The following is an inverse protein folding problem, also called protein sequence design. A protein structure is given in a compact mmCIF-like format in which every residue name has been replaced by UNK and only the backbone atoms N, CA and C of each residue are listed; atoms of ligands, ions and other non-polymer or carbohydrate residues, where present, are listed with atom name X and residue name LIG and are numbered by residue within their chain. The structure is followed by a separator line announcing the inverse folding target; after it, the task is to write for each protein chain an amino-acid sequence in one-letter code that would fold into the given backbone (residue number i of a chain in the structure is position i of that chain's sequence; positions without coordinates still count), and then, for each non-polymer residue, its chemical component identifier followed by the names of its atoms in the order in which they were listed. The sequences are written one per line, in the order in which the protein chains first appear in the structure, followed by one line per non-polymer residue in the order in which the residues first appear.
data_IF_036000605605
#
_entry.id   IF_036000605605
#
_cell.length_a   1.000
_cell.length_b   1.000
_cell.length_c   1.000
_cell.angle_alpha   90.00
_cell.angle_beta   90.00
_cell.angle_gamma   90.00
#
_symmetry.space_group_name_H-M   'P 1'
#
loop_
_entity.id
_entity.type
_entity.pdbx_description
1 polymer ?
#
# COMPACT_ATOMS: atom_id res chain seq x y z
N UNK A 1 -20.96 -17.28 -30.44
CA UNK A 1 -19.83 -17.42 -29.34
C UNK A 1 -20.79 -17.38 -28.04
N UNK A 2 -20.21 -18.07 -27.46
CA UNK A 2 -20.45 -18.62 -25.93
C UNK A 2 -20.05 -17.48 -24.90
N UNK A 3 -21.25 -16.34 -24.25
CA UNK A 3 -20.50 -15.60 -23.47
C UNK A 3 -19.84 -16.25 -22.02
N UNK A 4 -19.09 -15.90 -21.92
CA UNK A 4 -18.07 -16.18 -20.68
C UNK A 4 -18.51 -15.92 -19.61
N UNK A 5 -18.70 -16.31 -17.94
CA UNK A 5 -19.43 -16.31 -17.16
C UNK A 5 -18.38 -15.74 -16.24
N UNK A 6 -18.62 -14.33 -15.92
CA UNK A 6 -17.73 -13.57 -14.92
C UNK A 6 -17.79 -14.58 -13.72
N UNK A 7 -16.76 -14.81 -13.01
CA UNK A 7 -16.38 -15.90 -11.62
C UNK A 7 -16.39 -17.14 -11.88
N UNK A 8 -16.72 -17.82 -13.08
CA UNK A 8 -16.58 -19.33 -13.39
C UNK A 8 -15.37 -19.93 -14.11
N UNK A 9 -14.85 -18.61 -15.07
CA UNK A 9 -13.91 -19.08 -16.30
C UNK A 9 -12.48 -17.87 -15.57
N UNK A 10 -11.31 -18.30 -16.45
CA UNK A 10 -10.48 -17.13 -16.48
C UNK A 10 -10.85 -16.45 -17.84
N UNK A 11 -10.80 -14.89 -17.37
CA UNK A 11 -10.91 -14.07 -18.70
C UNK A 11 -9.54 -13.09 -18.82
N UNK A 12 -8.88 -13.58 -19.82
CA UNK A 12 -7.86 -12.37 -20.29
C UNK A 12 -7.57 -11.49 -20.86
N UNK A 13 -9.49 -11.34 -21.69
CA UNK A 13 -9.35 -10.57 -22.91
C UNK A 13 -11.19 -9.95 -22.41
N UNK A 14 -11.35 -9.01 -21.74
CA UNK A 14 -12.29 -8.26 -21.03
C UNK A 14 -13.45 -7.84 -21.94
N UNK A 15 -12.34 -7.44 -23.12
CA UNK A 15 -13.43 -7.48 -24.57
C UNK A 15 -14.74 -7.79 -24.45
N UNK A 16 -14.70 -9.12 -25.04
CA UNK A 16 -15.32 -10.52 -25.07
C UNK A 16 -17.10 -10.10 -23.99
N UNK A 17 -16.44 -9.31 -22.69
CA UNK A 17 -17.67 -8.90 -21.93
C UNK A 17 -18.67 -8.00 -22.29
N UNK A 18 -18.20 -6.88 -23.35
CA UNK A 18 -18.71 -5.66 -23.84
C UNK A 18 -18.00 -4.79 -22.31
N UNK A 19 -18.50 -3.45 -23.34
CA UNK A 19 -18.14 -2.14 -22.30
C UNK A 19 -18.84 -1.79 -22.02
N UNK A 20 -20.30 -1.85 -21.43
CA UNK A 20 -20.93 -1.75 -19.80
C UNK A 20 -20.28 -2.74 -18.23
N UNK A 21 -20.16 -3.96 -18.70
CA UNK A 21 -19.92 -5.11 -18.28
C UNK A 21 -18.23 -4.41 -17.74
N UNK A 22 -17.08 -4.35 -18.33
CA UNK A 22 -15.73 -3.96 -18.20
C UNK A 22 -15.91 -2.50 -17.13
N UNK A 23 -16.96 -1.79 -17.96
CA UNK A 23 -17.01 -0.34 -16.64
C UNK A 23 -17.25 -0.57 -15.05
N UNK A 24 -18.29 -1.68 -15.09
CA UNK A 24 -18.86 -2.15 -13.66
C UNK A 24 -17.65 -2.44 -13.37
N UNK A 25 -16.78 -3.43 -14.14
CA UNK A 25 -15.53 -4.01 -12.94
C UNK A 25 -14.71 -2.94 -12.73
N UNK A 26 -14.51 -2.26 -13.70
CA UNK A 26 -13.48 -0.98 -13.38
C UNK A 26 -13.74 -0.36 -11.82
N UNK A 27 -15.59 0.46 -11.71
CA UNK A 27 -15.62 0.46 -10.27
C UNK A 27 -15.32 -0.47 -9.63
N UNK A 28 -15.54 -1.49 -9.67
CA UNK A 28 -15.26 -2.83 -8.76
C UNK A 28 -13.86 -2.45 -8.06
N UNK A 29 -13.42 -2.56 -9.11
CA UNK A 29 -11.31 -2.55 -8.56
C UNK A 29 -11.25 -0.79 -8.06
N UNK A 30 -11.64 0.25 -8.49
CA UNK A 30 -12.04 1.26 -7.94
C UNK A 30 -12.45 1.59 -6.48
N UNK A 31 -13.34 0.89 -6.37
CA UNK A 31 -14.19 0.81 -5.02
C UNK A 31 -13.29 -0.07 -3.77
N UNK A 32 -12.69 -1.23 -4.56
CA UNK A 32 -11.50 -1.47 -3.40
C UNK A 32 -10.38 -1.35 -3.47
N UNK A 33 -9.69 -0.88 -3.68
CA UNK A 33 -8.32 0.51 -3.37
C UNK A 33 -9.28 1.55 -2.44
N UNK A 34 -10.44 1.96 -2.36
CA UNK A 34 -10.29 3.55 -2.63
C UNK A 34 -10.14 3.54 -0.92
N UNK A 35 -10.85 2.35 0.17
CA UNK A 35 -10.60 2.57 1.10
C UNK A 35 -9.44 2.80 1.80
N UNK A 36 -8.17 2.00 1.17
CA UNK A 36 -6.77 1.71 1.98
C UNK A 36 -6.37 2.97 1.36
N UNK A 37 -6.51 3.40 -0.19
CA UNK A 37 -5.92 4.66 -1.19
C UNK A 37 -6.16 6.18 -0.03
N UNK A 38 -7.38 6.46 0.30
CA UNK A 38 -7.92 7.54 1.13
C UNK A 38 -7.36 7.28 2.54
N UNK A 39 -6.80 6.24 2.95
CA UNK A 39 -6.72 6.21 4.18
C UNK A 39 -5.40 7.10 4.58
N UNK A 40 -4.31 6.41 3.90
CA UNK A 40 -2.76 7.15 4.13
C UNK A 40 -2.88 8.96 4.06
N UNK A 41 -2.95 9.33 3.20
CA UNK A 41 -3.27 10.45 2.83
C UNK A 41 -4.07 11.37 4.29
N UNK A 42 -5.06 10.60 4.74
CA UNK A 42 -6.02 10.91 6.03
C UNK A 42 -5.32 10.92 7.19
N UNK A 43 -3.74 10.01 6.93
CA UNK A 43 -3.13 9.60 8.67
C UNK A 43 -2.00 10.56 8.46
N UNK A 44 -1.55 11.53 7.14
CA UNK A 44 -0.72 11.85 6.96
C UNK A 44 -0.54 13.74 7.02
N UNK A 45 -2.37 14.02 6.74
CA UNK A 45 -2.28 15.33 6.10
C UNK A 45 -1.89 15.78 4.36
N UNK A 46 -1.75 14.32 4.02
CA UNK A 46 -1.96 14.60 2.83
C UNK A 46 -3.17 14.70 1.99
N UNK A 47 -2.89 15.12 1.15
CA UNK A 47 -4.15 16.15 -0.46
C UNK A 47 -4.82 14.40 -0.52
N UNK A 48 -6.20 14.08 -0.15
CA UNK A 48 -6.96 13.14 -1.01
C UNK A 48 -6.89 13.11 -2.52
N UNK A 49 -7.58 14.03 -2.77
CA UNK A 49 -7.22 14.78 -4.82
C UNK A 49 -6.31 13.98 -4.73
N UNK A 50 -4.96 14.52 -4.94
CA UNK A 50 -3.64 14.42 -4.84
C UNK A 50 -3.32 12.85 -5.17
N UNK A 51 -3.88 12.61 -4.06
CA UNK A 51 -3.17 11.08 -3.79
C UNK A 51 -4.52 10.09 -5.06
N UNK A 52 -5.30 10.67 -5.10
CA UNK A 52 -6.20 9.64 -6.21
C UNK A 52 -5.12 10.08 -7.48
N UNK A 53 -5.30 10.95 -7.51
CA UNK A 53 -4.56 11.34 -9.03
C UNK A 53 -3.50 10.66 -9.40
N UNK A 54 -2.36 10.45 -8.10
CA UNK A 54 -1.04 9.73 -8.86
C UNK A 54 -1.85 8.19 -8.69
N UNK A 55 -2.62 7.92 -7.67
CA UNK A 55 -2.66 6.31 -7.67
C UNK A 55 -3.36 5.90 -9.26
N UNK A 56 -4.42 6.84 -9.96
CA UNK A 56 -4.52 7.08 -11.31
C UNK A 56 -3.27 7.25 -11.88
N UNK A 57 -2.51 7.58 -12.07
CA UNK A 57 -1.56 8.08 -13.39
C UNK A 57 -0.55 6.89 -12.71
N UNK A 58 -0.12 7.09 -11.57
CA UNK A 58 0.96 5.46 -10.45
C UNK A 58 0.56 4.57 -11.42
N UNK A 59 -0.41 3.91 -11.61
CA UNK A 59 -1.36 2.50 -12.32
C UNK A 59 -0.74 2.55 -13.27
N UNK A 60 -1.25 3.88 -14.32
CA UNK A 60 -1.57 4.00 -15.90
C UNK A 60 0.54 3.65 -16.05
N UNK A 61 1.71 4.19 -15.62
CA UNK A 61 2.54 4.54 -15.83
C UNK A 61 3.00 3.10 -15.21
N UNK A 62 2.60 2.06 -14.30
CA UNK A 62 3.24 1.19 -14.19
C UNK A 62 3.10 0.06 -15.21
N UNK A 63 1.70 0.37 -15.77
CA UNK A 63 1.00 -0.68 -16.86
C UNK A 63 2.22 -0.45 -18.03
N UNK A 64 2.49 0.42 -18.31
CA UNK A 64 3.07 1.39 -19.35
C UNK A 64 4.44 0.26 -19.52
N UNK A 65 5.25 0.60 -18.12
CA UNK A 65 6.41 -0.90 -18.47
C UNK A 65 6.57 -1.82 -17.72
N UNK A 66 5.73 -2.20 -17.34
CA UNK A 66 4.98 -3.35 -17.04
C UNK A 66 4.45 -4.19 -18.92
N UNK A 67 4.61 -3.90 -19.55
CA UNK A 67 4.13 -3.70 -20.99
C UNK A 67 2.86 -4.34 -20.96
N UNK A 68 2.07 -3.34 -19.95
CA UNK A 68 0.41 -3.76 -20.26
C UNK A 68 0.03 -5.01 -19.91
N UNK A 69 0.43 -5.59 -19.49
CA UNK A 69 0.42 -7.08 -18.65
C UNK A 69 0.32 -8.18 -17.59
N UNK A 70 0.37 -6.66 -16.40
CA UNK A 70 0.25 -6.89 -15.06
C UNK A 70 -0.70 -6.37 -14.87
N UNK A 71 -2.43 -7.41 -14.77
CA UNK A 71 -3.23 -6.73 -13.54
C UNK A 71 -3.30 -5.70 -12.34
N UNK A 72 -2.21 -5.36 -12.05
CA UNK A 72 -2.20 -4.54 -10.44
C UNK A 72 -2.39 -3.11 -10.39
N UNK A 73 -3.23 -2.69 -9.54
CA UNK A 73 -3.60 -1.53 -9.22
C UNK A 73 -2.62 -0.81 -8.15
N UNK A 74 -2.23 0.28 -8.39
CA UNK A 74 -0.86 0.83 -7.01
C UNK A 74 -1.92 2.11 -6.47
N UNK A 75 -2.03 1.71 -5.53
CA UNK A 75 -2.72 3.02 -4.64
C UNK A 75 -0.98 3.33 -3.28
N UNK A 76 -1.94 4.44 -2.47
CA UNK A 76 -1.03 5.11 -1.13
C UNK A 76 -0.19 3.55 -0.28
N UNK A 77 0.84 3.60 -0.35
CA UNK A 77 1.76 2.87 0.78
C UNK A 77 1.51 2.91 2.06
N UNK A 78 1.23 2.00 3.19
CA UNK A 78 0.96 2.17 4.15
C UNK A 78 2.36 2.00 5.11
N UNK A 79 3.56 1.20 4.75
CA UNK A 79 4.42 1.08 4.96
C UNK A 79 5.60 2.24 5.23
N UNK A 80 4.77 3.70 4.37
CA UNK A 80 5.57 4.77 4.88
C UNK A 80 4.85 6.12 5.73
N UNK A 81 4.08 5.26 6.11
CA UNK A 81 3.80 5.89 7.44
C UNK A 81 4.51 6.57 8.90
N UNK A 82 5.36 5.65 9.00
CA UNK A 82 6.25 5.86 9.89
C UNK A 82 7.39 6.71 9.40
N UNK A 83 7.53 7.11 8.15
CA UNK A 83 8.60 8.01 7.70
C UNK A 83 8.00 9.43 7.72
N UNK A 84 6.47 9.40 6.93
CA UNK A 84 5.77 10.77 7.05
C UNK A 84 5.27 11.05 8.99
N UNK A 85 5.66 10.13 9.44
CA UNK A 85 5.54 10.65 10.80
C UNK A 85 6.71 11.41 11.75
N UNK A 86 7.86 10.32 11.28
CA UNK A 86 9.14 10.76 11.99
C UNK A 86 9.60 12.29 11.25
N UNK A 87 9.02 12.44 10.27
CA UNK A 87 9.88 14.19 9.42
C UNK A 87 8.61 15.24 9.16
N UNK A 88 7.00 14.81 9.48
CA UNK A 88 5.83 15.58 9.49
C UNK A 88 4.95 15.08 10.52
N UNK A 89 4.74 15.14 11.54
CA UNK A 89 4.32 14.55 12.36
C UNK A 89 3.38 15.47 12.62
N UNK A 90 2.23 14.92 12.21
CA UNK A 90 0.82 15.77 12.82
C UNK A 90 1.07 16.59 13.80
N UNK A 91 0.53 17.80 13.55
CA UNK A 91 0.55 18.73 15.17
C UNK A 91 -0.88 18.86 15.80
N UNK A 92 -0.73 19.50 16.97
CA UNK A 92 -1.65 19.04 18.03
C UNK A 92 -2.73 20.48 17.64
N UNK A 93 -4.02 20.01 17.72
CA UNK A 93 -4.87 20.61 17.30
C UNK A 93 -5.54 22.15 18.79
N UNK A 94 -5.31 23.03 18.78
CA UNK A 94 -5.39 24.71 19.68
C UNK A 94 -6.69 24.09 20.16
N UNK A 95 -7.75 23.51 19.56
CA UNK A 95 -9.36 23.98 20.36
C UNK A 95 -9.47 22.46 20.98
N UNK A 96 -8.73 20.95 20.78
CA UNK A 96 -8.83 19.89 21.24
C UNK A 96 -7.50 19.55 21.78
N UNK A 97 -6.70 19.86 22.82
CA UNK A 97 -5.61 19.37 23.31
C UNK A 97 -5.43 18.06 23.56
N UNK A 98 -4.21 17.37 22.98
CA UNK A 98 -4.23 16.08 23.39
C UNK A 98 -4.46 15.32 21.63
N UNK A 99 -5.18 16.24 21.16
CA UNK A 99 -5.55 15.92 19.81
C UNK A 99 -4.52 16.19 18.66
N UNK A 100 -3.65 15.75 18.09
CA UNK A 100 -2.80 15.10 16.61
C UNK A 100 -3.64 15.11 15.49
N UNK A 101 -4.28 16.07 15.08
CA UNK A 101 -5.20 15.95 13.49
C UNK A 101 -4.90 17.50 12.52
N UNK A 102 -3.95 18.16 13.01
CA UNK A 102 -3.44 19.08 12.15
C UNK A 102 -2.57 18.71 10.96
N UNK A 103 -2.38 18.78 9.96
CA UNK A 103 -1.56 18.52 8.48
C UNK A 103 -0.27 19.33 9.11
N UNK A 104 0.68 18.94 9.03
CA UNK A 104 2.41 19.29 9.45
C UNK A 104 2.49 20.11 8.07
N UNK A 105 2.07 20.70 7.29
CA UNK A 105 1.61 20.98 6.01
C UNK A 105 3.66 22.15 5.45
N UNK A 106 4.03 22.59 6.54
CA UNK A 106 5.25 22.75 6.03
C UNK A 106 6.59 21.94 6.04
N UNK A 107 6.31 20.61 6.80
CA UNK A 107 7.27 19.36 7.02
C UNK A 107 7.14 18.57 5.76
N UNK A 108 5.58 18.42 5.24
CA UNK A 108 5.34 17.40 4.41
C UNK A 108 5.90 17.24 3.34
N UNK A 109 6.20 18.82 2.68
CA UNK A 109 7.28 18.21 1.05
C UNK A 109 8.35 17.76 1.40
N UNK A 110 9.20 17.73 2.55
CA UNK A 110 10.20 16.89 2.92
C UNK A 110 10.18 16.06 3.06
N UNK A 111 9.33 15.45 3.78
CA UNK A 111 8.75 14.15 3.99
C UNK A 111 8.55 13.43 2.58
N UNK A 112 7.64 14.04 1.73
CA UNK A 112 7.45 13.66 0.38
C UNK A 112 9.08 13.28 -0.74
N UNK A 113 9.92 14.75 -0.49
CA UNK A 113 11.38 14.22 -1.09
C UNK A 113 11.87 12.95 -0.65
N UNK A 114 11.97 12.79 1.02
CA UNK A 114 12.47 11.63 1.41
C UNK A 114 11.53 10.55 0.52
N UNK A 115 10.40 10.64 0.51
CA UNK A 115 10.08 9.47 -0.17
C UNK A 115 10.07 9.39 -1.77
N UNK A 116 9.90 10.27 -2.65
CA UNK A 116 10.56 10.06 -3.52
C UNK A 116 12.05 10.05 -4.06
N UNK A 117 13.14 10.45 -2.95
CA UNK A 117 14.46 9.37 -2.95
C UNK A 117 14.28 8.28 -2.67
N UNK A 118 13.34 7.60 -2.23
CA UNK A 118 13.39 5.78 -1.35
C UNK A 118 12.80 5.33 -2.54
N UNK A 119 11.90 5.85 -3.54
CA UNK A 119 11.18 6.18 -5.22
C UNK A 119 12.43 5.12 -6.05
N UNK A 120 13.57 5.96 -6.06
CA UNK A 120 14.45 5.74 -6.73
C UNK A 120 15.75 4.79 -6.46
N UNK A 121 15.34 4.09 -4.93
CA UNK A 121 16.30 3.12 -4.78
C UNK A 121 15.37 1.53 -5.54
N UNK A 122 14.38 1.73 -5.66
CA UNK A 122 13.60 0.71 -6.68
C UNK A 122 14.15 0.48 -7.64
N UNK A 123 14.83 1.53 -8.63
CA UNK A 123 15.69 1.78 -10.01
C UNK A 123 16.66 0.94 -9.81
N UNK A 124 17.79 0.75 -8.41
CA UNK A 124 18.87 0.20 -8.23
C UNK A 124 18.04 -1.44 -8.17
N UNK A 125 17.67 -1.84 -7.69
CA UNK A 125 16.94 -3.23 -7.30
C UNK A 125 16.48 -3.49 -8.62
N UNK A 126 15.50 -3.39 -9.44
CA UNK A 126 15.35 -3.32 -10.93
C UNK A 126 16.45 -3.77 -11.87
N UNK A 127 17.32 -3.00 -11.51
CA UNK A 127 19.13 -2.71 -12.54
C UNK A 127 19.52 -4.17 -12.17
N UNK A 128 19.42 -4.36 -10.33
CA UNK A 128 19.72 -5.89 -10.26
C UNK A 128 19.55 -7.06 -10.88
N UNK A 129 17.92 -7.30 -11.03
CA UNK A 129 16.93 -8.23 -11.73
C UNK A 129 17.43 -8.08 -12.88
N UNK A 130 17.69 -6.77 -13.56
CA UNK A 130 18.17 -6.83 -14.95
C UNK A 130 19.34 -7.55 -15.42
N UNK A 131 20.43 -7.34 -14.56
CA UNK A 131 21.82 -7.82 -14.99
C UNK A 131 22.06 -9.18 -14.31
N UNK A 132 21.36 -9.70 -13.26
CA UNK A 132 21.91 -10.79 -12.26
C UNK A 132 20.82 -11.93 -12.61
N UNK A 133 19.50 -11.97 -13.27
CA UNK A 133 18.11 -12.60 -13.38
C UNK A 133 17.52 -12.72 -12.63
N UNK A 134 16.26 -12.86 -12.48
CA UNK A 134 15.35 -13.26 -11.38
C UNK A 134 16.11 -14.29 -10.43
N UNK A 135 16.09 -15.58 -10.85
CA UNK A 135 16.82 -16.81 -9.75
C UNK A 135 18.14 -16.24 -8.73
N UNK A 136 19.02 -15.36 -9.12
CA UNK A 136 20.10 -15.18 -8.44
C UNK A 136 19.75 -14.06 -7.12
N UNK A 137 18.87 -12.92 -7.52
CA UNK A 137 18.51 -12.25 -6.77
C UNK A 137 17.29 -12.61 -5.70
N UNK A 138 16.66 -13.34 -6.23
CA UNK A 138 15.32 -13.83 -5.17
C UNK A 138 15.81 -14.94 -4.21
N UNK A 139 17.06 -15.40 -4.49
CA UNK A 139 17.69 -16.28 -3.34
C UNK A 139 17.79 -15.31 -2.06
N UNK A 140 17.83 -13.82 -2.15
CA UNK A 140 17.86 -13.23 -1.29
C UNK A 140 16.24 -12.70 -0.55
N UNK A 141 15.49 -12.85 -0.89
CA UNK A 141 14.04 -12.62 -1.14
C UNK A 141 13.38 -13.71 -0.58
N UNK A 142 13.24 -14.83 0.14
CA UNK A 142 12.41 -16.25 0.12
C UNK A 142 11.23 -16.00 0.94
N UNK A 143 10.67 -16.91 1.06
CA UNK A 143 9.39 -16.57 1.96
C UNK A 143 9.27 -16.63 3.33
N UNK A 144 10.62 -17.00 3.54
CA UNK A 144 10.90 -16.71 4.91
C UNK A 144 11.38 -15.27 5.27
N UNK A 145 12.31 -14.67 4.26
CA UNK A 145 12.05 -13.58 4.60
C UNK A 145 11.07 -12.34 4.76
N UNK A 146 10.45 -12.19 3.10
CA UNK A 146 9.44 -11.88 2.54
C UNK A 146 7.85 -11.82 3.15
N UNK A 147 7.47 -12.97 4.02
CA UNK A 147 6.34 -13.07 5.28
C UNK A 147 6.73 -12.53 6.13
N UNK A 148 7.16 -12.51 6.82
CA UNK A 148 7.34 -11.97 8.04
C UNK A 148 7.42 -10.55 8.53
N UNK A 149 8.25 -9.90 7.14
CA UNK A 149 8.55 -8.54 6.84
C UNK A 149 6.93 -7.90 6.54
N UNK A 150 5.93 -8.39 5.69
CA UNK A 150 4.72 -8.47 5.89
C UNK A 150 3.61 -8.30 7.01
N UNK A 151 3.80 -9.43 7.62
CA UNK A 151 3.17 -9.35 9.08
C UNK A 151 3.67 -8.28 9.78
N UNK A 152 4.85 -8.18 9.67
CA UNK A 152 5.63 -6.78 10.25
C UNK A 152 5.04 -5.76 10.22
N UNK A 153 4.52 -5.09 9.11
CA UNK A 153 4.06 -3.96 8.17
C UNK A 153 2.79 -3.36 8.84
N UNK A 154 1.76 -4.77 8.77
CA UNK A 154 0.60 -4.84 9.32
C UNK A 154 0.68 -4.36 11.06
N UNK A 155 1.32 -4.93 11.71
CA UNK A 155 1.42 -5.33 13.29
C UNK A 155 1.88 -3.72 13.38
N UNK A 156 2.79 -3.37 13.06
CA UNK A 156 3.83 -1.59 13.32
C UNK A 156 2.28 -0.75 13.39
N UNK A 157 1.52 -1.01 12.26
CA UNK A 157 0.21 0.02 12.28
C UNK A 157 -0.82 -0.21 13.19
N UNK A 158 -0.91 -1.34 14.22
CA UNK A 158 -1.92 -1.22 14.95
C UNK A 158 -2.40 -0.28 16.10
N UNK A 159 -1.24 0.27 16.48
CA UNK A 159 -1.07 1.09 17.64
C UNK A 159 -2.06 2.47 17.21
N UNK A 160 -1.49 3.03 15.84
CA UNK A 160 -2.25 3.90 14.89
C UNK A 160 -3.39 3.86 15.09
N UNK A 161 -3.94 2.40 14.88
CA UNK A 161 -5.41 2.10 14.39
C UNK A 161 -5.87 2.25 15.77
N UNK A 162 -5.72 1.60 17.09
CA UNK A 162 -6.21 1.90 18.54
C UNK A 162 -6.30 3.31 18.66
N UNK A 163 -4.75 3.82 18.90
CA UNK A 163 -5.30 5.31 19.18
C UNK A 163 -6.28 5.95 18.11
N UNK A 164 -6.75 5.93 16.94
CA UNK A 164 -7.95 6.43 16.06
C UNK A 164 -9.49 5.86 16.61
N UNK A 165 -9.43 4.94 17.25
CA UNK A 165 -10.48 3.91 17.64
C UNK A 165 -10.97 4.88 19.47
N UNK A 166 -10.12 5.49 20.03
CA UNK A 166 -10.21 5.82 21.30
C UNK A 166 -11.17 6.76 21.06
N UNK A 167 -11.29 7.39 20.73
CA UNK A 167 -12.69 8.64 20.61
C UNK A 167 -13.90 8.65 20.40
N UNK A 168 -14.29 7.12 19.70
CA UNK A 168 -15.49 6.55 19.44
C UNK A 168 -15.31 4.90 19.17
N UNK A 169 -15.11 4.27 20.02
CA UNK A 169 -15.45 2.89 20.02
C UNK A 169 -16.71 1.96 19.80
N UNK A 170 -17.42 2.70 19.44
CA UNK A 170 -18.62 2.15 19.02
C UNK A 170 -18.73 3.10 17.48
N UNK A 171 -17.98 3.51 17.37
CA UNK A 171 -18.18 3.73 15.61
C UNK A 171 -17.05 3.12 15.16
N UNK A 172 -15.88 2.92 16.12
CA UNK A 172 -14.87 1.73 15.20
C UNK A 172 -15.47 0.43 15.58
N UNK A 173 -16.79 0.24 16.38
CA UNK A 173 -16.48 -1.40 16.40
C UNK A 173 -17.65 -1.75 15.68
N UNK A 174 -18.95 -0.49 14.71
CA UNK A 174 -19.41 -0.84 13.93
C UNK A 174 -19.01 -0.54 12.16
N UNK A 175 -17.96 -0.11 11.97
CA UNK A 175 -16.75 -0.31 11.18
C UNK A 175 -16.26 -1.79 10.75
N UNK A 176 -16.05 -2.47 11.92
CA UNK A 176 -15.73 -3.36 11.85
C UNK A 176 -16.21 -4.67 11.84
N UNK A 177 -17.45 -4.62 12.31
CA UNK A 177 -18.78 -5.57 12.49
C UNK A 177 -19.39 -5.26 11.28
N UNK A 178 -19.43 -4.49 10.00
CA UNK A 178 -19.66 -4.36 9.03
C UNK A 178 -18.98 -4.98 8.11
N UNK A 179 -17.75 -4.57 8.36
CA UNK A 179 -16.35 -5.28 7.54
C UNK A 179 -16.46 -6.58 7.20
N UNK A 180 -16.60 -7.40 8.87
CA UNK A 180 -16.92 -8.91 9.06
C UNK A 180 -18.22 -9.33 8.28
N UNK A 181 -18.67 -8.78 8.65
CA UNK A 181 -20.11 -9.39 7.87
C UNK A 181 -20.36 -9.43 6.47
N UNK A 182 -19.69 -8.13 5.63
CA UNK A 182 -19.59 -8.24 4.53
C UNK A 182 -18.75 -8.82 3.66
N UNK A 183 -17.50 -9.29 4.51
CA UNK A 183 -16.40 -10.44 3.95
C UNK A 183 -17.27 -11.78 4.23
N UNK A 184 -17.50 -12.13 5.48
CA UNK A 184 -18.02 -13.69 5.78
C UNK A 184 -19.69 -13.82 4.98
N UNK A 185 -20.30 -13.16 4.96
CA UNK A 185 -21.94 -13.87 4.74
C UNK A 185 -22.47 -12.76 3.39
N UNK A 186 -21.30 -11.76 2.98
CA UNK A 186 -21.93 -10.81 1.59
C UNK A 186 -21.65 -11.82 0.38
N UNK A 187 -22.41 -11.80 -0.89
CA UNK A 187 -22.42 -12.29 -1.82
C UNK A 187 -21.91 -11.34 -2.80
N UNK A 188 -21.71 -11.36 -4.29
CA UNK A 188 -21.98 -10.50 -5.16
C UNK A 188 -20.38 -9.39 -4.76
N UNK A 189 -21.54 -8.08 -5.21
CA UNK A 189 -20.43 -6.92 -4.89
C UNK A 189 -20.01 -6.84 -3.27
N UNK A 190 -21.05 -6.88 -2.72
CA UNK A 190 -20.59 -6.94 -1.26
C UNK A 190 -19.49 -7.53 -0.72
N UNK A 191 -19.25 -8.97 -0.70
CA UNK A 191 -18.18 -9.26 -0.41
C UNK A 191 -16.64 -8.95 -1.12
N UNK A 192 -16.90 -8.12 -1.80
CA UNK A 192 -15.70 -7.48 -3.06
C UNK A 192 -15.58 -5.91 -2.62
N UNK A 193 -15.87 -5.49 -1.67
CA UNK A 193 -16.27 -4.32 -1.14
C UNK A 193 -16.31 -3.84 0.44
N UNK A 194 -16.22 -4.64 1.24
CA UNK A 194 -16.04 -4.41 2.43
C UNK A 194 -15.87 -3.77 3.55
N UNK A 195 -14.28 -3.10 2.97
CA UNK A 195 -13.87 -1.90 3.32
C UNK A 195 -14.78 -0.31 3.16
N UNK A 196 -15.19 -0.41 1.51
CA UNK A 196 -15.70 0.31 2.04
C UNK A 196 -17.43 0.72 2.26
N UNK A 197 -17.30 -0.38 2.97
CA UNK A 197 -19.10 -0.58 3.59
C UNK A 197 -19.00 -0.42 4.79
N UNK A 198 -17.96 -0.97 5.35
CA UNK A 198 -17.90 -0.32 6.46
C UNK A 198 -17.28 1.20 6.79
N UNK A 199 -16.66 2.36 5.63
CA UNK A 199 -16.42 3.22 5.72
C UNK A 199 -17.88 3.89 5.94
N UNK A 200 -18.48 3.74 5.10
CA UNK A 200 -19.79 4.16 5.02
C UNK A 200 -21.08 3.72 5.71
N UNK A 201 -20.84 2.78 6.43
CA UNK A 201 -21.68 2.75 7.69
C UNK A 201 -21.13 3.60 8.75
N UNK A 202 -20.34 2.73 9.64
CA UNK A 202 -19.82 4.11 10.32
C UNK A 202 -19.65 5.12 10.02
N UNK A 203 -19.17 6.03 8.82
CA UNK A 203 -19.35 7.59 8.72
C UNK A 203 -20.92 7.84 9.11
N UNK A 204 -21.92 7.26 8.47
CA UNK A 204 -23.35 7.60 8.28
C UNK A 204 -23.76 7.25 10.24
N UNK A 205 -23.05 6.68 11.21
CA UNK A 205 -23.29 6.28 12.17
C UNK A 205 -22.91 7.45 12.93
N UNK A 206 -21.45 8.28 12.77
CA UNK A 206 -20.93 9.13 13.26
C UNK A 206 -21.46 10.31 12.79
N UNK A 207 -22.36 10.77 11.67
CA UNK A 207 -23.27 11.61 10.73
C UNK A 207 -24.28 11.92 12.09
N UNK A 208 -25.16 10.46 11.89
CA UNK A 208 -26.42 10.47 12.76
C UNK A 208 -26.06 10.80 14.38
N UNK A 209 -25.15 10.57 14.99
CA UNK A 209 -24.54 10.80 16.47
C UNK A 209 -23.70 12.71 16.21
N UNK A 210 -23.49 13.17 15.16
CA UNK A 210 -23.46 14.43 15.44
C UNK A 210 -21.89 15.02 15.53
N UNK A 211 -21.10 13.72 15.35
CA UNK A 211 -19.51 13.72 15.09
C UNK A 211 -18.84 14.06 13.98
N UNK A 212 -19.94 14.66 12.80
CA UNK A 212 -19.18 15.17 11.72
C UNK A 212 -19.77 16.26 11.24
N UNK A 213 -18.57 17.15 11.26
CA UNK A 213 -19.42 18.65 10.51
C UNK A 213 -18.94 18.63 8.82
N UNK A 214 -19.75 18.85 8.19
CA UNK A 214 -20.23 18.81 7.23
C UNK A 214 -19.89 20.61 6.30
N UNK A 215 -19.21 21.31 7.08
CA UNK A 215 -19.30 22.93 6.50
C UNK A 215 -18.53 22.87 5.99
N UNK A 216 -16.99 21.81 5.84
CA UNK A 216 -15.70 22.19 4.34
C UNK A 216 -16.50 21.69 2.99
N UNK A 217 -17.37 20.41 3.76
CA UNK A 217 -17.84 19.60 2.50
C UNK A 217 -19.36 20.77 1.92
N UNK A 218 -19.89 21.43 2.44
CA UNK A 218 -20.58 22.25 1.91
C UNK A 218 -20.16 23.48 1.18
N UNK A 219 -19.08 23.84 1.51
CA UNK A 219 -18.36 25.00 0.79
C UNK A 219 -17.55 24.84 -0.39
N UNK A 220 -16.90 23.60 -0.27
CA UNK A 220 -16.31 22.62 -1.60
C UNK A 220 -16.74 23.12 -2.91
N UNK A 221 -15.72 23.64 -3.82
CA UNK A 221 -16.58 23.31 -4.83
C UNK A 221 -16.55 21.83 -5.88
N UNK A 222 -17.20 21.42 -6.68
CA UNK A 222 -17.72 20.21 -7.18
C UNK A 222 -16.41 19.97 -7.98
N UNK A 223 -15.93 21.09 -9.26
CA UNK A 223 -14.56 20.86 -9.72
C UNK A 223 -13.93 21.70 -9.36
N UNK A 224 -12.43 21.25 -9.77
CA UNK A 224 -10.92 21.51 -8.85
C UNK A 224 -9.57 20.76 -9.53
N UNK A 225 -8.98 21.67 -9.05
CA UNK A 225 -7.56 21.15 -9.74
C UNK A 225 -6.80 20.44 -8.51
N UNK A 226 -6.64 19.08 -8.59
CA UNK A 226 -6.03 18.33 -7.42
C UNK A 226 -4.30 18.81 -6.87
N UNK A 227 -3.99 19.25 -7.82
CA UNK A 227 -2.60 19.84 -7.38
C UNK A 227 -2.18 21.03 -6.74
N UNK A 228 -1.94 21.36 -5.42
CA UNK A 228 -1.53 22.90 -4.88
C UNK A 228 0.26 22.60 -4.97
N UNK A 229 0.46 23.72 -5.70
CA UNK A 229 1.71 24.24 -6.17
C UNK A 229 2.25 24.07 -4.58
N UNK A 230 2.28 24.73 -3.75
CA UNK A 230 3.34 25.19 -2.52
C UNK A 230 3.11 23.87 -1.35
N UNK A 231 2.63 22.81 -1.84
CA UNK A 231 2.40 21.57 -1.07
C UNK A 231 3.56 20.41 -1.98
N UNK A 232 3.44 21.04 -3.01
CA UNK A 232 4.78 19.94 -3.80
C UNK A 232 6.50 19.60 -3.36
N UNK A 233 7.10 19.10 -3.65
CA UNK A 233 8.67 19.07 -3.68
C UNK A 233 8.91 20.26 -4.23
N UNK A 234 8.61 20.86 -5.98
CA UNK A 234 8.67 21.84 -6.01
C UNK A 234 8.45 23.29 -5.52
N UNK A 235 7.57 23.25 -4.70
CA UNK A 235 6.90 24.51 -4.15
C UNK A 235 8.09 25.00 -2.94
N UNK A 236 8.91 23.96 -2.20
CA UNK A 236 9.83 24.20 -1.56
C UNK A 236 10.70 24.72 -1.93
N UNK A 237 11.16 24.16 -3.48
CA UNK A 237 12.51 25.35 -4.19
C UNK A 237 12.15 26.72 -4.81
N UNK A 238 11.14 26.76 -5.27
CA UNK A 238 10.41 28.08 -5.49
C UNK A 238 10.00 29.34 -4.69
N UNK A 239 10.29 29.19 -3.30
CA UNK A 239 10.27 29.78 -2.22
C UNK A 239 11.28 30.02 -1.75
N UNK A 240 12.58 29.42 -2.22
CA UNK A 240 14.46 30.39 -2.12
C UNK A 240 14.70 29.59 -0.87
N UNK A 241 14.33 29.11 0.33
CA UNK A 241 14.56 29.16 1.35
C UNK A 241 14.45 27.40 1.97
N UNK A 242 15.43 27.00 1.10
CA UNK A 242 15.17 25.55 1.58
C UNK A 242 16.20 24.96 2.73
N UNK A 243 15.37 24.18 3.62
CA UNK A 243 16.51 23.81 4.40
C UNK A 243 17.22 22.12 3.95
N UNK A 244 18.26 22.35 3.53
CA UNK A 244 19.05 21.38 3.16
C UNK A 244 19.64 20.33 3.65
N UNK A 245 19.81 20.50 5.07
CA UNK A 245 19.90 19.41 6.47
C UNK A 245 18.19 18.52 6.31
N UNK A 246 17.63 18.98 6.63
CA UNK A 246 15.94 18.84 6.60
C UNK A 246 16.17 17.86 5.22
N UNK A 247 15.89 18.25 4.07
CA UNK A 247 16.35 17.29 3.01
C UNK A 247 16.96 16.21 3.01
N UNK A 248 18.37 16.25 3.41
CA UNK A 248 19.29 14.95 3.92
C UNK A 248 18.81 14.23 5.03
N UNK A 249 18.00 14.30 6.49
CA UNK A 249 17.51 14.20 7.24
C UNK A 249 16.19 13.72 6.75
N UNK A 250 15.28 14.09 5.98
CA UNK A 250 13.94 13.11 5.30
C UNK A 250 14.55 11.94 4.30
N UNK A 251 15.51 12.25 3.78
CA UNK A 251 15.94 11.13 2.63
C UNK A 251 16.36 10.14 3.35
N UNK A 252 17.93 10.35 4.29
CA UNK A 252 18.33 9.15 5.17
C UNK A 252 17.37 8.78 6.13
N UNK A 253 16.48 9.37 6.44
CA UNK A 253 15.22 8.35 7.62
C UNK A 253 14.23 7.47 6.43
N UNK A 254 13.77 7.93 5.62
CA UNK A 254 13.12 7.09 4.76
C UNK A 254 13.17 6.53 3.57
N UNK A 255 14.90 7.03 2.74
CA UNK A 255 15.71 5.75 1.97
C UNK A 255 15.41 4.24 2.35
N UNK A 256 15.64 3.79 3.94
CA UNK A 256 15.39 2.11 4.13
C UNK A 256 14.11 2.08 4.27
N UNK A 257 13.01 2.56 4.38
CA UNK A 257 11.86 2.17 4.56
C UNK A 257 11.15 1.47 2.60
N UNK A 258 12.15 1.94 2.33
CA UNK A 258 11.99 1.54 0.60
C UNK A 258 12.60 -0.05 0.46
N UNK A 259 13.29 -0.86 1.40
CA UNK A 259 14.19 -1.93 1.22
C UNK A 259 12.48 -2.77 1.61
N UNK A 260 11.93 -2.70 2.35
CA UNK A 260 10.93 -3.51 3.22
C UNK A 260 9.67 -3.08 2.14
N UNK A 261 9.17 -2.06 1.33
CA UNK A 261 8.11 -1.89 0.69
C UNK A 261 8.70 -2.44 -0.59
N UNK A 262 10.08 -2.91 -1.27
CA UNK A 262 10.56 -3.54 -2.38
C UNK A 262 10.20 -5.33 -2.44
N UNK A 263 10.34 -5.85 -0.70
CA UNK A 263 9.54 -6.72 -0.25
C UNK A 263 7.92 -7.32 -0.63
N UNK A 264 7.93 -5.97 -0.12
CA UNK A 264 5.92 -6.29 -0.27
C UNK A 264 5.88 -6.64 -1.94
N UNK A 265 6.45 -5.64 -2.38
CA UNK A 265 5.97 -5.32 -4.10
C UNK A 265 6.43 -6.86 -4.51
N UNK A 266 7.44 -7.63 -4.33
CA UNK A 266 7.86 -9.00 -5.17
C UNK A 266 6.92 -10.46 -4.07
N UNK A 267 6.02 -10.03 -2.83
CA UNK A 267 5.27 -10.94 -2.56
C UNK A 267 3.54 -10.65 -3.19
N UNK A 268 3.29 -9.49 -3.39
CA UNK A 268 2.27 -9.29 -3.96
C UNK A 268 2.20 -9.54 -5.40
N UNK A 269 3.69 -8.86 -6.29
CA UNK A 269 3.62 -10.00 -7.71
C UNK A 269 3.63 -11.11 -7.97
N UNK A 270 4.24 -12.06 -6.54
CA UNK A 270 3.99 -13.29 -6.31
C UNK A 270 2.63 -13.75 -6.19
N UNK A 271 1.41 -12.99 -5.29
CA UNK A 271 0.28 -13.25 -5.22
C UNK A 271 -0.69 -13.26 -6.66
N UNK A 272 -0.34 -12.37 -7.21
CA UNK A 272 -1.01 -11.60 -8.38
C UNK A 272 -0.68 -12.61 -9.73
N UNK A 273 0.63 -13.12 -9.58
CA UNK A 273 1.20 -14.18 -11.15
C UNK A 273 0.11 -15.39 -10.50
N UNK A 274 0.31 -16.29 -8.96
CA UNK A 274 -0.64 -16.95 -8.64
C UNK A 274 -2.26 -16.97 -9.13
N UNK A 275 -2.53 -15.71 -8.90
CA UNK A 275 -4.52 -15.78 -8.89
C UNK A 275 -4.58 -15.42 -10.13
N UNK A 276 -3.40 -15.00 -11.47
CA UNK A 276 -4.31 -15.05 -12.55
C UNK A 276 -3.00 -16.19 -13.59
N UNK A 277 -2.89 -16.92 -12.77
CA UNK A 277 -1.88 -18.41 -13.73
C UNK A 277 -1.45 -17.79 -14.41
N UNK A 278 -0.64 -16.77 -14.13
CA UNK A 278 0.53 -16.52 -15.21
C UNK A 278 2.18 -15.78 -14.26
N UNK A 279 3.30 -16.46 -15.25
CA UNK A 279 4.33 -16.00 -14.03
C UNK A 279 4.99 -14.49 -15.03
N UNK A 280 4.39 -13.32 -13.83
CA UNK A 280 4.81 -11.99 -14.36
C UNK A 280 6.20 -11.49 -13.57
N UNK A 281 6.67 -12.73 -12.71
CA UNK A 281 7.85 -12.25 -12.23
C UNK A 281 8.75 -12.66 -13.46
N UNK A 282 8.73 -13.32 -14.40
CA UNK A 282 9.38 -13.65 -15.54
C UNK A 282 8.98 -12.84 -16.53
N UNK A 283 7.68 -12.63 -17.02
CA UNK A 283 6.83 -12.05 -17.80
C UNK A 283 6.28 -10.71 -17.38
N UNK A 284 6.07 -9.46 -17.44
CA UNK A 284 7.17 -8.73 -18.59
C UNK A 284 8.66 -8.81 -17.34
N UNK A 285 8.67 -9.35 -15.87
CA UNK A 285 9.71 -9.42 -15.02
C UNK A 285 9.85 -8.39 -14.20
N UNK A 286 10.07 -8.69 -13.09
CA UNK A 286 9.98 -8.22 -12.29
C UNK A 286 11.22 -6.96 -12.34
N UNK A 287 11.93 -6.46 -12.84
CA UNK A 287 12.73 -5.70 -12.70
C UNK A 287 11.63 -4.41 -13.69
N UNK A 288 10.57 -4.78 -14.37
CA UNK A 288 9.88 -3.92 -15.03
C UNK A 288 8.83 -3.36 -14.17
N UNK A 289 8.47 -4.26 -13.26
CA UNK A 289 7.70 -4.09 -12.11
C UNK A 289 7.98 -2.98 -11.25
N UNK A 290 9.41 -3.50 -10.61
CA UNK A 290 9.96 -2.67 -9.81
C UNK A 290 10.43 -1.19 -9.82
N UNK A 291 10.78 -1.44 -11.56
CA UNK A 291 10.57 0.07 -12.21
C UNK A 291 9.54 0.94 -12.41
N UNK A 292 8.51 0.46 -12.53
CA UNK A 292 7.09 0.90 -12.70
C UNK A 292 6.96 1.36 -11.00
N UNK A 293 6.89 0.62 -10.44
CA UNK A 293 6.53 1.04 -8.55
C UNK A 293 7.31 2.12 -8.36
N UNK A 294 8.74 2.02 -8.37
CA UNK A 294 9.45 2.90 -8.11
C UNK A 294 9.26 3.92 -8.44
N UNK A 295 8.58 4.29 -9.67
CA UNK A 295 8.87 5.91 -11.07
C UNK A 295 7.68 6.19 -10.22
N UNK A 296 5.93 5.24 -10.40
CA UNK A 296 5.23 6.20 -9.68
C UNK A 296 5.04 6.39 -8.66
N UNK A 297 5.44 5.80 -7.30
CA UNK A 297 6.53 6.57 -6.05
C UNK A 297 7.02 7.60 -5.70
N UNK A 298 8.15 7.77 -6.95
CA UNK A 298 8.72 9.18 -7.00
C UNK A 298 8.03 10.51 -7.47
N UNK A 299 7.42 9.63 -8.70
CA UNK A 299 6.67 11.25 -9.51
C UNK A 299 5.41 11.42 -8.00
N UNK A 300 4.70 10.33 -7.85
CA UNK A 300 3.60 10.72 -6.48
C UNK A 300 4.12 11.85 -5.54
N UNK A 301 4.86 11.23 -5.12
CA UNK A 301 5.56 12.19 -3.87
C UNK A 301 6.30 13.60 -3.86
N UNK A 302 7.13 13.82 -5.32
CA UNK A 302 7.69 15.06 -6.14
C UNK A 302 6.22 15.66 -6.25
N UNK A 303 5.10 15.39 -6.40
CA UNK A 303 3.97 16.46 -6.51
C UNK A 303 2.72 16.20 -5.33
N UNK A 304 3.55 15.83 -3.82
CA UNK A 304 2.75 15.65 -2.80
C UNK A 304 1.46 15.08 -2.29
N UNK A 305 1.86 13.38 -3.09
CA UNK A 305 0.76 12.43 -3.02
C UNK A 305 2.01 11.56 -2.10
N UNK A 306 1.26 10.67 -1.43
CA UNK A 306 2.22 9.70 -0.62
C UNK A 306 2.91 8.60 -2.33
N UNK A 307 3.44 7.51 -1.02
CA UNK A 307 4.15 6.74 -2.22
C UNK A 307 3.00 5.41 -2.31
N UNK A 308 3.63 5.36 -3.97
CA UNK A 308 2.06 4.30 -4.40
C UNK A 308 2.77 3.02 -4.15
N UNK A 309 2.09 1.97 -3.88
CA UNK A 309 2.53 0.39 -4.14
C UNK A 309 1.57 -0.35 -4.46
N UNK A 310 1.79 -1.83 -5.04
CA UNK A 310 0.85 -2.71 -5.54
C UNK A 310 -0.12 -2.83 -4.54
N UNK A 311 -1.31 -3.04 -4.89
CA UNK A 311 -2.64 -3.53 -3.66
C UNK A 311 -3.15 -4.90 -3.96
N UNK A 312 -3.01 -5.39 -2.66
CA UNK A 312 -3.44 -6.96 -2.76
C UNK A 312 -5.21 -6.71 -2.65
N UNK A 313 -5.74 -6.23 -1.92
CA UNK A 313 -7.46 -5.50 -2.22
C UNK A 313 -7.56 -6.32 -3.58
N UNK A 314 -7.08 -5.16 -4.66
CA UNK A 314 -7.53 -5.52 -5.73
C UNK A 314 -6.97 -7.03 -6.20
N UNK A 315 -6.37 -7.52 -6.30
CA UNK A 315 -5.60 -9.36 -6.36
C UNK A 315 -6.85 -9.83 -5.51
N UNK A 316 -7.85 -9.73 -4.57
CA UNK A 316 -9.06 -10.15 -4.26
C UNK A 316 -10.30 -10.01 -4.86
N UNK A 317 -10.07 -9.03 -6.04
CA UNK A 317 -11.44 -8.64 -7.24
C UNK A 317 -10.57 -9.65 -8.11
N UNK A 318 -9.45 -9.50 -8.39
CA UNK A 318 -8.99 -10.46 -9.86
C UNK A 318 -9.30 -12.12 -9.57
N UNK A 319 -9.35 -12.60 -7.97
CA UNK A 319 -9.65 -13.95 -7.69
C UNK A 319 -10.98 -14.30 -7.39
N UNK A 320 -11.60 -13.14 -7.75
CA UNK A 320 -13.35 -13.19 -7.03
C UNK A 320 -14.26 -13.28 -8.64
N UNK A 321 -13.52 -12.25 -9.55
CA UNK A 321 -14.02 -12.03 -11.22
C UNK A 321 -13.91 -13.19 -11.88
N UNK A 322 -12.89 -13.88 -11.29
CA UNK A 322 -11.44 -14.19 -12.68
C UNK A 322 -11.55 -13.36 -13.94
N UNK A 323 -11.49 -11.94 -13.81
CA UNK A 323 -11.11 -11.35 -15.19
C UNK A 323 -9.61 -10.74 -15.00
N UNK A 324 -8.54 -11.64 -15.76
CA UNK A 324 -7.08 -10.80 -15.39
C UNK A 324 -7.04 -9.96 -16.32
N UNK A 325 -7.65 -9.10 -17.04
CA UNK A 325 -7.31 -7.80 -18.22
C UNK A 325 -6.96 -6.94 -17.42
N UNK A 326 -5.71 -6.53 -17.63
CA UNK A 326 -5.48 -5.32 -17.18
C UNK A 326 -6.15 -3.97 -17.65
N UNK A 327 -6.86 -4.03 -18.63
CA UNK A 327 -8.12 -2.93 -19.51
C UNK A 327 -8.94 -2.58 -18.44
N UNK A 328 -8.80 -3.47 -17.39
CA UNK A 328 -9.89 -3.51 -16.31
C UNK A 328 -9.58 -2.33 -15.44
N UNK A 329 -8.17 -2.60 -14.92
CA UNK A 329 -7.27 -1.98 -13.90
C UNK A 329 -7.12 -0.54 -14.49
N UNK A 330 -6.73 -0.41 -15.70
CA UNK A 330 -7.29 1.17 -16.17
C UNK A 330 -8.06 1.75 -16.13
N UNK A 331 -9.18 1.13 -16.89
CA UNK A 331 -10.52 1.98 -16.31
C UNK A 331 -10.49 2.43 -14.72
N UNK A 332 -10.27 1.56 -13.54
CA UNK A 332 -10.47 2.01 -12.86
C UNK A 332 -9.13 3.06 -12.56
N UNK A 333 -8.28 2.72 -12.58
CA UNK A 333 -7.30 4.01 -12.89
C UNK A 333 -8.07 5.61 -13.20
N UNK A 334 -7.93 5.49 -14.17
CA UNK A 334 -8.83 6.88 -15.22
C UNK A 334 -9.99 7.04 -14.23
N UNK A 335 -10.92 6.33 -13.48
CA UNK A 335 -11.82 6.82 -13.05
C UNK A 335 -11.36 7.17 -11.40
N UNK A 336 -10.10 6.69 -10.87
CA UNK A 336 -9.83 7.92 -9.91
C UNK A 336 -8.75 9.37 -10.13
N UNK A 337 -8.77 9.19 -11.18
CA UNK A 337 -8.57 10.18 -12.33
C UNK A 337 -9.73 11.35 -12.01
N UNK A 338 -11.05 10.95 -12.41
CA UNK A 338 -11.95 11.84 -12.77
C UNK A 338 -11.92 12.13 -11.09
N UNK A 339 -12.20 11.58 -10.09
CA UNK A 339 -12.58 11.54 -9.14
C UNK A 339 -11.53 12.50 -7.75
N UNK A 340 -10.15 12.87 -8.38
CA UNK A 340 -9.40 13.88 -7.69
C UNK A 340 -9.64 15.04 -8.53
N UNK A 341 -10.46 15.12 -9.31
CA UNK A 341 -11.07 16.60 -9.80
C UNK A 341 -12.38 16.67 -9.13
N UNK A 342 -12.26 16.43 -8.02
CA UNK A 342 -14.19 16.46 -7.41
C UNK A 342 -13.49 16.90 -5.56
N UNK A 343 -13.04 18.55 -5.50
CA UNK A 343 -12.38 19.01 -4.12
C UNK A 343 -13.48 18.71 -3.02
N UNK A 344 -14.95 18.90 -3.29
CA UNK A 344 -16.15 18.28 -2.40
C UNK A 344 -15.95 16.44 -2.13
N UNK A 345 -15.72 15.61 -2.71
CA UNK A 345 -15.70 14.34 -2.66
C UNK A 345 -14.01 14.45 -1.38
N UNK A 346 -12.83 15.04 -1.80
CA UNK A 346 -12.19 14.94 -0.68
C UNK A 346 -12.44 15.63 0.13
N UNK A 347 -13.29 16.60 0.40
CA UNK A 347 -13.68 16.86 1.88
C UNK A 347 -15.02 15.83 2.76
N UNK A 348 -15.30 15.24 1.96
CA UNK A 348 -16.09 14.06 2.37
C UNK A 348 -15.56 12.99 2.94
N UNK A 349 -14.20 12.70 2.70
CA UNK A 349 -13.18 12.11 2.97
C UNK A 349 -12.52 12.79 4.36
N UNK A 350 -12.16 14.07 4.53
CA UNK A 350 -11.66 14.75 5.25
C UNK A 350 -12.75 14.62 6.42
N UNK A 351 -13.88 14.57 6.86
CA UNK A 351 -14.72 15.01 7.42
C UNK A 351 -15.15 13.62 8.31
N UNK A 352 -14.43 12.51 8.10
CA UNK A 352 -14.67 10.90 8.03
C UNK A 352 -14.33 11.65 9.80
N UNK A 353 -14.82 10.28 10.74
CA UNK A 353 -14.19 10.19 11.57
C UNK A 353 -13.07 9.73 12.54
N UNK A 354 -12.44 9.57 13.36
CA UNK A 354 -10.91 8.66 13.64
C UNK A 354 -11.35 7.82 14.04
N UNK A 355 -12.68 7.60 14.70
CA UNK A 355 -12.92 6.33 14.97
C UNK A 355 -13.66 5.49 13.77
N UNK A 356 -13.88 6.06 12.85
CA UNK A 356 -14.11 5.51 11.45
C UNK A 356 -12.80 4.53 10.59
N UNK A 357 -11.69 6.15 10.34
CA UNK A 357 -10.63 5.14 10.48
C UNK A 357 -10.34 4.49 11.08
N UNK A 358 -10.06 4.41 12.35
CA UNK A 358 -9.65 3.62 13.25
C UNK A 358 -10.21 1.96 13.14
N UNK A 359 -11.42 1.97 12.76
CA UNK A 359 -12.10 0.97 13.18
C UNK A 359 -11.57 0.02 11.23
N UNK A 360 -11.80 0.88 10.45
CA UNK A 360 -11.47 0.59 9.31
C UNK A 360 -9.87 0.03 9.28
N UNK A 361 -9.23 0.74 9.61
CA UNK A 361 -7.59 0.52 9.79
C UNK A 361 -7.18 -0.86 10.47
N UNK A 362 -7.87 -1.01 11.68
CA UNK A 362 -7.85 -2.49 12.58
C UNK A 362 -7.84 -3.39 11.38
N UNK A 363 -9.02 -3.14 10.95
CA UNK A 363 -9.13 -4.79 10.16
C UNK A 363 -8.36 -4.37 8.68
N UNK A 364 -7.93 -3.47 8.02
CA UNK A 364 -6.84 -3.72 6.78
C UNK A 364 -5.50 -3.37 7.36
N UNK A 365 -4.80 -3.46 8.55
CA UNK A 365 -3.85 -3.73 8.89
C UNK A 365 -3.53 -5.42 9.37
N UNK A 366 -4.53 -5.68 10.21
CA UNK A 366 -4.66 -7.61 10.05
C UNK A 366 -4.96 -8.27 8.93
N UNK A 367 -5.44 -7.89 7.71
CA UNK A 367 -5.37 -8.07 6.64
C UNK A 367 -3.92 -8.65 6.06
N UNK A 368 -3.51 -6.99 6.19
CA UNK A 368 -1.85 -6.92 5.77
C UNK A 368 -1.19 -8.10 6.11
N UNK A 369 -1.00 -8.51 7.47
CA UNK A 369 -0.86 -9.01 8.54
C UNK A 369 -0.80 -10.50 7.79
N UNK A 370 -2.40 -11.02 7.69
CA UNK A 370 -2.74 -12.02 7.54
C UNK A 370 -2.14 -12.46 5.88
N UNK A 371 -2.55 -11.63 4.81
CA UNK A 371 -1.40 -11.90 3.76
C UNK A 371 0.37 -12.45 3.94
N UNK A 372 1.30 -11.95 4.62
CA UNK A 372 2.58 -12.24 5.61
C UNK A 372 2.53 -13.78 5.69
N UNK A 373 1.22 -13.62 6.48
CA UNK A 373 1.02 -15.28 7.37
C UNK A 373 0.95 -16.52 6.03
N UNK A 374 -0.14 -15.77 5.22
CA UNK A 374 -0.62 -16.61 4.26
C UNK A 374 1.10 -16.92 3.00
N UNK A 375 2.17 -16.30 3.06
CA UNK A 375 2.93 -16.21 2.28
C UNK A 375 4.31 -17.12 2.65
N UNK A 376 3.77 -17.14 4.14
CA UNK A 376 4.90 -18.38 5.02
C UNK A 376 4.27 -19.65 4.36
N UNK A 377 3.13 -19.75 5.10
CA UNK A 377 1.96 -21.38 4.69
C UNK A 377 2.13 -21.58 3.47
N UNK A 378 1.42 -20.92 2.47
CA UNK A 378 1.40 -21.47 0.78
C UNK A 378 2.78 -21.94 0.48
N UNK A 379 3.82 -21.05 0.52
CA UNK A 379 5.10 -21.46 0.09
C UNK A 379 5.70 -22.65 1.33
N UNK A 380 5.35 -23.21 2.38
CA UNK A 380 5.39 -24.31 3.30
C UNK A 380 7.01 -23.94 3.82
N UNK A 381 7.24 -23.11 4.24
CA UNK A 381 8.15 -22.75 5.23
C UNK A 381 7.81 -23.38 5.84
N UNK A 382 9.56 -24.17 6.24
CA UNK A 382 9.66 -25.18 7.18
C UNK A 382 10.26 -24.69 8.46
N UNK A 383 9.18 -24.50 9.32
CA UNK A 383 9.54 -23.85 11.07
C UNK A 383 10.24 -24.59 12.00
N UNK A 384 10.30 -26.20 11.58
CA UNK A 384 11.22 -27.43 12.45
C UNK A 384 12.57 -26.82 12.66
N UNK A 385 12.92 -26.34 11.43
CA UNK A 385 14.17 -25.75 10.64
C UNK A 385 14.92 -24.23 11.80
N UNK A 386 15.81 -24.31 12.79
CA UNK A 386 16.18 -23.47 13.44
C UNK A 386 16.98 -22.04 12.94
N UNK A 387 17.08 -22.37 11.41
CA UNK A 387 17.50 -21.31 10.87
C UNK A 387 15.74 -20.48 10.24
N UNK A 388 15.10 -21.36 10.04
CA UNK A 388 14.19 -20.23 9.76
C UNK A 388 13.48 -19.50 10.88
N UNK A 389 12.73 -20.08 11.80
CA UNK A 389 12.68 -19.82 13.16
C UNK A 389 13.17 -18.38 13.59
N UNK A 390 14.95 -18.59 13.56
CA UNK A 390 15.59 -17.46 14.06
C UNK A 390 15.47 -16.50 13.25
N UNK A 391 15.35 -16.24 11.52
CA UNK A 391 15.10 -15.65 10.93
C UNK A 391 14.06 -14.69 10.89
N UNK A 392 12.76 -15.51 10.82
CA UNK A 392 11.36 -14.78 11.22
C UNK A 392 11.43 -14.20 12.67
N UNK A 393 11.94 -15.05 14.00
CA UNK A 393 12.06 -14.04 14.91
C UNK A 393 12.41 -12.68 14.80
N UNK A 394 13.69 -12.65 14.43
CA UNK A 394 14.47 -11.43 14.75
C UNK A 394 13.82 -10.43 13.34
N UNK A 395 13.28 -10.57 12.06
CA UNK A 395 12.55 -9.67 11.42
C UNK A 395 11.69 -9.33 12.56
N UNK A 396 10.30 -10.17 13.22
CA UNK A 396 9.42 -9.90 13.98
C UNK A 396 9.89 -9.41 15.54
N UNK A 397 10.75 -9.72 15.80
CA UNK A 397 10.88 -8.78 17.07
C UNK A 397 11.71 -7.55 17.01
N UNK A 398 12.48 -6.97 16.30
CA UNK A 398 13.26 -6.21 15.64
C UNK A 398 12.43 -4.99 15.16
N UNK A 399 11.60 -5.51 14.24
CA UNK A 399 10.51 -4.37 13.78
C UNK A 399 9.06 -3.95 14.47
N UNK A 400 8.91 -4.92 15.64
CA UNK A 400 7.83 -3.96 16.86
C UNK A 400 8.88 -3.73 17.84
N UNK A 401 9.90 -4.34 18.10
CA UNK A 401 10.62 -4.02 19.51
C UNK A 401 11.17 -3.07 19.37
N UNK A 402 11.76 -2.34 18.54
CA UNK A 402 12.53 -0.89 17.97
C UNK A 402 11.56 0.26 17.52
N UNK A 403 10.53 -0.21 17.07
CA UNK A 403 9.31 0.96 16.63
C UNK A 403 8.79 1.11 18.13
N UNK A 404 7.88 0.28 18.71
CA UNK A 404 7.62 0.90 20.31
C UNK A 404 8.52 0.89 21.60
N UNK A 405 10.08 0.33 21.28
CA UNK A 405 10.72 0.90 22.52
C UNK A 405 10.74 2.46 22.58
N UNK A 406 11.52 2.77 24.16
CA UNK A 406 12.17 4.58 23.96
C UNK A 406 13.20 4.03 22.96
N UNK A 407 13.89 3.31 22.13
CA UNK A 407 15.17 3.73 21.41
C UNK A 407 14.31 4.12 20.20
N UNK A 408 13.39 4.06 19.19
CA UNK A 408 12.09 4.32 18.30
C UNK A 408 12.98 4.09 16.56
N UNK A 409 14.68 4.04 16.49
CA UNK A 409 14.93 3.69 15.60
C UNK A 409 16.37 3.64 16.02
N UNK A 410 16.59 2.70 14.91
CA UNK A 410 18.72 2.12 15.38
C UNK A 410 19.49 3.77 14.29
N UNK A 411 20.16 3.94 15.31
CA UNK A 411 21.15 5.56 14.74
C UNK A 411 22.41 4.79 14.11
N UNK A 412 22.85 4.76 13.37
CA UNK A 412 24.14 4.31 12.80
C UNK A 412 24.84 5.71 11.72
N UNK A 413 26.02 6.42 12.75
CA UNK A 413 26.16 7.63 12.34
C UNK A 413 24.96 8.49 12.09
N UNK A 414 24.41 9.17 10.90
CA UNK A 414 23.24 10.52 10.70
C UNK A 414 22.23 9.83 9.70
N UNK A 415 22.83 8.44 9.64
CA UNK A 415 21.40 7.48 9.43
C UNK A 415 20.44 6.98 10.06
N UNK A 416 19.36 7.19 10.41
CA UNK A 416 17.97 6.26 11.34
C UNK A 416 17.62 5.36 10.79
N UNK A 417 17.61 4.13 11.20
CA UNK A 417 16.95 3.21 10.77
C UNK A 417 15.59 2.85 11.28
N UNK A 418 14.46 2.50 11.04
CA UNK A 418 12.83 2.35 11.85
C UNK A 418 13.09 0.95 11.73
N UNK A 419 12.66 0.29 12.65
CA UNK A 419 12.46 -1.04 13.26
C UNK A 419 12.14 -2.07 12.02
N UNK A 420 11.12 -1.43 10.84
CA UNK A 420 10.75 -2.14 9.70
C UNK A 420 11.67 -2.07 8.89
N UNK A 421 12.24 -1.35 9.00
CA UNK A 421 13.66 -1.25 7.99
C UNK A 421 15.34 -2.09 8.47
N UNK A 422 15.36 -2.17 9.86
CA UNK A 422 16.32 -2.71 10.46
C UNK A 422 16.00 -4.35 10.28
N UNK A 423 14.69 -4.64 10.28
CA UNK A 423 14.53 -6.02 10.21
C UNK A 423 14.15 -6.49 9.50
N UNK A 424 13.98 -5.67 8.03
CA UNK A 424 14.28 -6.26 6.70
C UNK A 424 16.01 -6.62 6.64
N UNK A 425 16.90 -5.74 6.64
CA UNK A 425 17.89 -5.79 6.09
C UNK A 425 18.67 -6.59 7.25
N UNK A 426 18.48 -7.14 8.30
CA UNK A 426 18.83 -7.96 9.30
C UNK A 426 18.07 -9.28 9.07
N UNK A 427 17.05 -9.75 7.73
CA UNK A 427 16.50 -11.00 7.53
C UNK A 427 17.04 -11.29 6.70
N UNK A 428 17.42 -10.23 5.69
CA UNK A 428 17.98 -10.27 4.05
C UNK A 428 19.49 -11.04 4.46
N UNK A 429 20.00 -10.38 5.72
CA UNK A 429 21.44 -10.56 6.07
C UNK A 429 21.28 -12.04 6.54
N UNK A 430 21.29 -12.35 7.40
CA UNK A 430 20.65 -13.79 7.94
C UNK A 430 20.58 -14.57 7.40
N UNK A 431 19.91 -14.24 6.24
CA UNK A 431 18.99 -15.54 5.11
C UNK A 431 20.22 -15.45 3.89
N UNK A 432 21.04 -14.09 4.00
CA UNK A 432 22.48 -14.83 3.40
C UNK A 432 23.78 -15.68 4.12
N UNK A 433 23.78 -15.13 4.68
CA UNK A 433 24.56 -15.73 5.57
C UNK A 433 24.40 -17.36 6.20
N UNK A 434 23.47 -17.43 6.62
CA UNK A 434 23.11 -18.89 7.43
C UNK A 434 22.92 -20.35 6.64
N UNK A 435 23.71 -21.22 7.13
CA UNK A 435 23.51 -22.16 6.06
C UNK A 435 22.30 -23.34 6.22
N UNK A 436 22.05 -24.05 5.02
CA UNK A 436 20.56 -24.76 5.34
C UNK A 436 19.74 -23.98 4.23
N UNK A 437 19.67 -23.08 3.57
CA UNK A 437 18.71 -22.62 3.10
C UNK A 437 17.86 -24.26 1.69
N UNK A 438 16.72 -23.94 2.26
CA UNK A 438 15.82 -24.82 1.73
C UNK A 438 14.58 -24.54 0.64
N UNK A 439 14.86 -23.13 0.30
CA UNK A 439 14.05 -22.48 -0.69
C UNK A 439 14.78 -22.76 -1.99
N UNK A 440 14.21 -23.25 -3.49
CA UNK A 440 14.57 -23.10 -4.50
C UNK A 440 13.51 -21.95 -5.29
N UNK A 441 13.78 -21.47 -5.86
CA UNK A 441 13.34 -20.63 -6.65
C UNK A 441 12.85 -21.08 -8.12
N UNK A 442 11.93 -22.20 -8.49
CA UNK A 442 11.50 -22.52 -9.80
C UNK A 442 11.74 -22.06 -11.07
N UNK A 443 11.73 -22.42 -12.24
CA UNK A 443 12.11 -22.36 -13.33
C UNK A 443 11.05 -22.48 -14.59
N UNK A 444 10.06 -22.61 -13.82
CA UNK A 444 8.95 -23.43 -14.83
C UNK A 444 7.89 -21.64 -15.33
N UNK A 445 7.55 -21.66 -16.52
CA UNK A 445 6.86 -20.06 -17.51
C UNK A 445 5.68 -20.69 -17.24
N UNK A 446 5.18 -21.59 -16.53
CA UNK A 446 3.39 -21.49 -16.80
C UNK A 446 2.85 -21.80 -15.83
N UNK A 447 3.54 -22.00 -14.07
CA UNK A 447 2.73 -21.86 -13.13
C UNK A 447 3.62 -22.16 -12.09
N UNK A 448 5.16 -22.12 -11.58
CA UNK A 448 5.70 -21.86 -11.33
C UNK A 448 6.31 -20.35 -10.59
N UNK A 449 5.11 -19.70 -10.01
CA UNK A 449 5.48 -18.29 -9.44
C UNK A 449 6.48 -18.54 -8.80
N UNK A 450 7.43 -18.90 -8.10
CA UNK A 450 8.12 -19.26 -7.07
C UNK A 450 7.63 -19.29 -6.02
N UNK A 451 6.69 -19.54 -6.00
CA UNK A 451 5.40 -19.62 -5.23
C UNK A 451 4.80 -20.55 -5.13
N UNK A 452 5.01 -21.77 -4.65
CA UNK A 452 3.97 -23.12 -5.22
C UNK A 452 2.54 -22.89 -4.59
N UNK A 453 1.66 -21.85 -5.24
CA UNK A 453 0.59 -21.23 -5.19
C UNK A 453 -0.20 -22.59 -5.48
N UNK A 454 -0.84 -23.73 -5.56
CA UNK A 454 -1.50 -24.94 -5.89
C UNK A 454 -2.72 -24.04 -5.33
N UNK A 455 -3.90 -23.22 -5.43
CA UNK A 455 -5.05 -23.15 -4.79
C UNK A 455 -5.70 -24.57 -5.07
#
# INVERSE_FOLDING_TARGET
MNKKTIGNEPIYDARTLGAPRMLVLGFQHMFAMFGATVLVPTLTGLSVSVTLLFAGLGTLLFHLLAKGKVPAFLGSSFAFLGGYSAIAPMLENPDMPGVFNIPNTEMLPYACFGVACAGLVYLVLSLLFKVFGVRKVMRFFPPIVTGPIIIAIGLNLSSSAINNCTGSWWIAIAAILIIVAANIWGKGMIKIIPILLGVIASYIVGAVSGQVDFTAVKEAAWIGLPVVWSETVFGLFAGGNVDTAMLGTAAVTIIPIALATMVEHIGDMCAISSTCERNYIQDPGLHRTLLGDGLATSLAALFGAPANTTYGENTGVLALSKVYDPRVIRIAAVLAIIFSFCPKFAEVVHAMPTATIGGVSLVLYGMISAVGVRNVVENKVDFTKSRNVIIAALILVLAIGITYSSVGAVKIGNVSFSGLATAAIVGIVLNAILPGKDYEFGSDLQGDTSVNFKV
#
